data_IF_597904560620
#
_entry.id   IF_597904560620
#
_cell.length_a   1.000
_cell.length_b   1.000
_cell.length_c   1.000
_cell.angle_alpha   90.00
_cell.angle_beta   90.00
_cell.angle_gamma   90.00
#
_symmetry.space_group_name_H-M   'P 1'
#
loop_
_entity.id
_entity.type
_entity.pdbx_description
1 polymer ?
#
# COMPACT_ATOMS: atom_id res chain seq x y z
N UNK A 1 22.44 7.33 22.37
CA UNK A 1 21.81 6.05 21.48
C UNK A 1 20.23 6.08 21.44
N UNK A 2 19.39 5.86 20.77
CA UNK A 2 18.48 5.63 20.37
C UNK A 2 18.05 4.04 20.97
N UNK A 3 16.68 3.48 21.86
CA UNK A 3 16.72 1.79 22.41
C UNK A 3 15.04 1.92 22.20
N UNK A 4 14.70 1.24 21.41
CA UNK A 4 12.96 1.50 21.88
C UNK A 4 12.98 0.32 22.75
N UNK A 5 11.76 0.96 23.61
CA UNK A 5 10.78 0.05 24.99
C UNK A 5 10.01 -0.45 24.48
N UNK A 6 9.81 -1.80 23.95
CA UNK A 6 8.70 -2.80 24.18
C UNK A 6 8.48 -3.90 24.68
N UNK A 7 7.47 -4.88 24.49
CA UNK A 7 7.63 -6.10 24.53
C UNK A 7 6.63 -6.96 23.99
N UNK A 8 7.25 -8.26 23.56
CA UNK A 8 7.07 -8.63 22.72
C UNK A 8 5.55 -9.81 23.72
N UNK A 9 4.45 -9.17 23.43
CA UNK A 9 3.02 -9.53 24.00
C UNK A 9 2.89 -10.79 23.07
N UNK A 10 1.95 -11.55 24.04
CA UNK A 10 1.31 -13.05 22.87
C UNK A 10 0.50 -12.51 21.80
N UNK A 11 0.00 -11.51 21.97
CA UNK A 11 -0.94 -10.55 20.82
C UNK A 11 0.19 -10.55 19.84
N UNK A 12 1.23 -9.97 19.78
CA UNK A 12 2.26 -9.38 19.12
C UNK A 12 2.87 -10.77 18.37
N UNK A 13 3.19 -12.09 19.13
CA UNK A 13 3.96 -13.03 18.46
C UNK A 13 2.70 -13.99 17.98
N UNK A 14 1.37 -13.76 17.92
CA UNK A 14 0.42 -14.69 17.31
C UNK A 14 0.18 -13.65 15.75
N UNK A 15 0.19 -12.35 15.89
CA UNK A 15 0.05 -11.52 14.33
C UNK A 15 1.47 -11.83 14.14
N UNK A 16 2.41 -12.16 14.40
CA UNK A 16 3.64 -12.32 13.41
C UNK A 16 3.56 -13.52 13.01
N UNK A 17 3.08 -14.53 14.01
CA UNK A 17 3.10 -16.02 13.35
C UNK A 17 2.13 -15.83 11.82
N UNK A 18 0.84 -15.15 11.79
CA UNK A 18 -0.07 -15.19 11.29
C UNK A 18 0.49 -14.54 9.85
N UNK A 19 1.21 -13.24 10.02
CA UNK A 19 1.70 -13.17 9.28
C UNK A 19 2.73 -13.34 8.14
N UNK A 20 3.59 -14.16 8.70
CA UNK A 20 4.43 -15.14 8.36
C UNK A 20 3.57 -15.99 7.57
N UNK A 21 2.99 -16.56 8.23
CA UNK A 21 1.77 -17.78 7.15
C UNK A 21 1.55 -17.11 6.12
N UNK A 22 0.42 -16.10 6.66
CA UNK A 22 0.25 -15.37 4.92
C UNK A 22 0.94 -15.17 3.70
N UNK A 23 2.03 -14.78 4.14
CA UNK A 23 2.85 -13.91 3.72
C UNK A 23 3.71 -15.61 2.60
N UNK A 24 3.83 -16.64 3.05
CA UNK A 24 4.29 -17.95 2.48
C UNK A 24 2.92 -18.27 1.16
N UNK A 25 1.72 -18.27 1.92
CA UNK A 25 0.43 -18.48 0.99
C UNK A 25 0.71 -17.78 -0.23
N UNK A 26 0.89 -16.67 0.00
CA UNK A 26 0.57 -15.67 -0.91
C UNK A 26 1.82 -15.49 -1.93
N UNK A 27 3.12 -16.11 -1.36
CA UNK A 27 4.45 -16.25 -2.04
C UNK A 27 4.54 -17.44 -2.87
N UNK A 28 3.97 -19.06 -2.69
CA UNK A 28 3.89 -19.94 -3.14
C UNK A 28 2.45 -20.07 -4.34
N UNK A 29 1.78 -19.03 -4.56
CA UNK A 29 0.51 -18.69 -4.84
C UNK A 29 0.94 -18.69 -6.34
N UNK A 30 -0.01 -19.45 -7.12
CA UNK A 30 0.45 -19.05 -9.04
C UNK A 30 -0.72 -17.64 -9.25
N UNK A 31 -0.29 -16.91 -9.26
CA UNK A 31 -1.15 -15.60 -10.06
C UNK A 31 -0.57 -15.78 -11.32
N UNK A 32 -1.88 -15.44 -12.03
CA UNK A 32 -1.23 -15.04 -13.59
C UNK A 32 -1.08 -13.60 -13.83
N UNK A 33 0.09 -13.32 -15.19
CA UNK A 33 0.31 -11.97 -14.80
C UNK A 33 -0.75 -10.98 -14.86
N UNK A 34 -1.69 -10.57 -15.84
CA UNK A 34 -2.76 -10.09 -15.57
C UNK A 34 -3.34 -9.60 -14.14
N UNK A 35 -3.54 -10.71 -13.22
CA UNK A 35 -3.98 -10.26 -12.13
C UNK A 35 -2.98 -9.66 -11.35
N UNK A 36 -1.75 -10.12 -11.43
CA UNK A 36 -1.02 -10.14 -10.79
C UNK A 36 -0.27 -8.16 -10.74
N UNK A 37 -0.47 -7.63 -12.28
CA UNK A 37 -0.22 -6.32 -12.68
C UNK A 37 -2.05 -5.99 -12.42
N UNK A 38 -2.76 -6.05 -12.20
CA UNK A 38 -3.99 -5.37 -11.66
C UNK A 38 -4.19 -5.33 -9.56
N UNK A 39 -3.78 -6.33 -9.44
CA UNK A 39 -3.38 -6.15 -8.04
C UNK A 39 -2.15 -5.32 -7.28
N UNK A 40 -1.55 -5.05 -7.95
CA UNK A 40 -0.71 -4.05 -7.79
C UNK A 40 -0.71 -2.48 -7.92
N UNK A 41 -1.68 -2.81 -9.24
CA UNK A 41 -2.28 -1.48 -9.28
C UNK A 41 -3.36 -0.59 -8.15
N UNK A 42 -4.14 -1.70 -8.11
CA UNK A 42 -4.98 -1.44 -7.40
C UNK A 42 -4.88 -0.99 -5.54
N UNK A 43 -3.54 -1.70 -5.36
CA UNK A 43 -2.93 -1.58 -4.39
C UNK A 43 -2.53 -0.19 -4.11
N UNK A 44 -1.48 0.19 -4.80
CA UNK A 44 -1.18 1.37 -5.14
C UNK A 44 -2.05 2.67 -5.14
N UNK A 45 -3.16 2.65 -6.05
CA UNK A 45 -4.28 3.45 -6.34
C UNK A 45 -5.01 3.63 -4.56
N UNK A 46 -5.16 2.40 -3.81
CA UNK A 46 -5.42 2.57 -2.60
C UNK A 46 -4.85 3.10 -1.26
N UNK A 47 -3.85 2.69 -1.33
CA UNK A 47 -2.44 3.25 -0.56
C UNK A 47 -2.12 5.15 -0.70
N UNK A 48 -2.17 5.31 -1.99
CA UNK A 48 -2.43 6.34 -2.38
C UNK A 48 -3.39 7.64 -2.03
N UNK A 49 -4.97 7.08 -2.33
CA UNK A 49 -6.35 7.79 -1.68
C UNK A 49 -5.76 7.60 -0.35
N UNK A 50 -5.91 6.70 0.37
CA UNK A 50 -6.30 6.06 1.75
C UNK A 50 -5.23 6.89 2.79
N UNK A 51 -3.88 7.14 2.28
CA UNK A 51 -2.48 7.90 3.08
C UNK A 51 -2.59 9.14 2.71
N UNK A 52 -3.44 9.50 1.73
CA UNK A 52 -3.16 11.07 1.66
C UNK A 52 -4.98 11.62 2.24
N UNK A 53 -6.18 10.92 2.34
CA UNK A 53 -7.30 11.15 3.09
C UNK A 53 -6.96 10.90 4.49
N UNK A 54 -6.18 10.36 4.97
CA UNK A 54 -5.73 10.73 6.47
C UNK A 54 -5.36 11.73 6.55
N UNK A 55 -4.77 12.59 5.87
CA UNK A 55 -4.32 13.68 5.99
C UNK A 55 -5.25 14.97 5.54
N UNK A 56 -6.82 14.99 5.24
CA UNK A 56 -7.58 15.44 4.79
C UNK A 56 -7.73 15.81 3.66
N UNK A 57 -6.87 15.13 2.68
CA UNK A 57 -7.42 15.00 0.82
C UNK A 57 -8.63 14.88 0.59
N UNK A 58 -9.34 15.75 -0.38
CA UNK A 58 -11.29 15.77 -0.10
C UNK A 58 -10.92 14.52 -1.23
N UNK A 59 -10.53 14.29 -2.49
CA UNK A 59 -10.27 13.19 -3.51
C UNK A 59 -11.02 11.91 -3.02
N UNK A 60 -11.99 11.44 -3.59
CA UNK A 60 -12.35 9.99 -3.50
C UNK A 60 -11.64 9.08 -4.31
N UNK A 61 -11.79 7.49 -4.07
CA UNK A 61 -11.38 6.98 -4.68
C UNK A 61 -11.71 6.73 -6.17
N UNK A 62 -12.73 6.78 -6.49
CA UNK A 62 -12.98 6.67 -7.97
C UNK A 62 -12.57 8.17 -8.68
N UNK A 63 -12.52 9.13 -7.93
CA UNK A 63 -11.94 10.07 -8.75
C UNK A 63 -10.17 10.16 -8.72
N UNK A 64 -9.63 9.22 -7.70
CA UNK A 64 -8.21 8.84 -7.55
C UNK A 64 -7.66 7.90 -9.14
N UNK A 65 -8.69 7.02 -8.80
CA UNK A 65 -8.59 5.85 -9.56
C UNK A 65 -8.57 6.80 -11.63
N UNK A 66 -9.59 7.37 -11.63
CA UNK A 66 -9.47 8.22 -13.10
C UNK A 66 -7.92 8.72 -13.20
N UNK A 67 -7.65 9.43 -12.09
CA UNK A 67 -6.31 10.31 -12.34
C UNK A 67 -5.33 9.57 -12.52
N UNK A 68 -5.06 8.49 -12.11
CA UNK A 68 -3.97 7.57 -11.95
C UNK A 68 -4.20 6.93 -13.22
N UNK A 69 -5.32 6.43 -13.63
CA UNK A 69 -5.05 5.43 -15.27
C UNK A 69 -5.45 6.50 -16.12
N UNK A 70 -6.00 7.71 -16.04
CA UNK A 70 -6.02 8.24 -17.32
C UNK A 70 -4.40 8.98 -17.73
N UNK A 71 -3.45 8.72 -16.77
CA UNK A 71 -2.13 9.54 -16.82
C UNK A 71 -3.10 11.13 -16.84
N UNK A 72 -3.73 11.21 -15.91
CA UNK A 72 -4.14 12.91 -15.87
C UNK A 72 -3.16 13.72 -15.12
N UNK A 73 -2.80 15.13 -15.98
CA UNK A 73 -1.86 16.12 -15.06
C UNK A 73 -2.67 16.64 -14.07
N UNK A 74 -2.17 16.84 -13.04
CA UNK A 74 -2.96 17.21 -12.09
C UNK A 74 -3.42 19.12 -12.28
N UNK A 75 -4.26 19.02 -11.90
CA UNK A 75 -4.79 20.63 -11.91
C UNK A 75 -5.21 21.96 -10.69
N UNK A 76 -5.24 20.42 -9.40
CA UNK A 76 -5.10 20.98 -8.07
C UNK A 76 -4.69 20.95 -6.92
N UNK A 77 -3.95 21.30 -6.04
CA UNK A 77 -3.27 20.69 -5.41
C UNK A 77 -3.75 19.13 -4.57
N UNK A 78 -4.76 18.93 -4.21
CA UNK A 78 -5.22 17.47 -4.16
C UNK A 78 -4.78 16.63 -4.92
N UNK A 79 -4.86 16.92 -6.21
CA UNK A 79 -4.89 15.57 -7.04
C UNK A 79 -3.09 15.64 -7.34
N UNK A 80 -2.20 16.61 -6.81
CA UNK A 80 -0.42 16.74 -6.95
C UNK A 80 -0.52 15.93 -5.78
N UNK A 81 -0.97 16.06 -4.80
CA UNK A 81 -0.40 15.53 -3.77
C UNK A 81 -0.78 13.64 -3.86
N UNK A 82 -1.45 13.28 -4.19
CA UNK A 82 -2.19 12.05 -4.51
C UNK A 82 -1.19 11.05 -5.57
N UNK A 83 -1.05 12.05 -6.90
CA UNK A 83 -0.16 11.53 -7.64
C UNK A 83 1.63 11.38 -6.95
N UNK A 84 1.94 12.39 -6.43
CA UNK A 84 3.03 12.22 -5.85
C UNK A 84 3.58 11.25 -4.46
N UNK A 85 2.66 11.13 -3.87
CA UNK A 85 2.20 9.69 -3.00
C UNK A 85 2.46 8.12 -4.16
N UNK A 86 1.65 8.40 -5.09
CA UNK A 86 1.12 7.05 -5.90
C UNK A 86 2.92 6.91 -6.65
N UNK A 87 3.45 8.15 -7.48
CA UNK A 87 4.92 7.79 -7.84
C UNK A 87 6.07 8.02 -6.95
N UNK A 88 5.67 8.23 -5.87
CA UNK A 88 7.05 7.78 -4.81
C UNK A 88 6.98 6.36 -4.45
N UNK A 89 5.50 5.88 -3.99
CA UNK A 89 5.39 4.13 -4.33
C UNK A 89 5.34 2.99 -4.92
N UNK A 90 4.89 3.65 -6.27
CA UNK A 90 4.89 3.05 -7.33
C UNK A 90 6.82 3.18 -8.07
N UNK A 91 7.53 3.60 -7.29
CA UNK A 91 8.98 3.45 -7.38
C UNK A 91 10.27 3.44 -6.16
N UNK A 92 9.45 3.00 -5.16
CA UNK A 92 9.61 2.71 -3.59
C UNK A 92 11.03 2.01 -3.76
N UNK A 93 11.53 1.17 -5.23
CA UNK A 93 12.82 0.25 -5.11
C UNK A 93 13.81 1.51 -5.43
N UNK A 94 13.79 2.73 -5.87
CA UNK A 94 14.46 3.50 -6.18
C UNK A 94 15.03 4.36 -4.64
N UNK A 95 14.71 4.00 -3.53
CA UNK A 95 14.86 3.96 -1.84
C UNK A 95 15.18 2.85 -1.05
N UNK A 96 15.51 1.78 -1.96
CA UNK A 96 15.46 0.34 -1.16
C UNK A 96 16.94 0.19 -1.15
N UNK A 97 18.01 1.09 -1.15
CA UNK A 97 19.45 0.47 -0.74
C UNK A 97 19.50 -0.29 0.52
N UNK A 98 20.32 -0.89 1.22
CA UNK A 98 20.78 -1.44 1.89
C UNK A 98 20.95 -1.10 3.63
N UNK A 99 21.31 0.30 2.98
CA UNK A 99 21.58 0.77 4.14
C UNK A 99 20.44 1.90 4.23
N UNK A 100 19.91 2.17 4.73
CA UNK A 100 18.95 3.93 4.92
C UNK A 100 19.72 5.15 5.56
N UNK A 101 19.43 6.05 5.05
CA UNK A 101 20.19 7.02 5.07
C UNK A 101 19.47 8.23 5.12
N UNK A 102 19.94 9.59 5.56
CA UNK A 102 19.23 10.94 5.89
C UNK A 102 18.82 11.06 4.65
N UNK A 103 19.82 10.79 3.78
CA UNK A 103 19.07 10.91 2.02
C UNK A 103 18.44 10.41 1.35
N UNK A 104 18.18 9.01 2.14
CA UNK A 104 16.70 8.39 1.51
C UNK A 104 15.55 8.66 2.05
N UNK A 105 15.76 9.06 3.70
CA UNK A 105 14.10 9.78 4.00
C UNK A 105 14.10 11.29 3.39
N UNK A 106 15.08 12.36 3.19
CA UNK A 106 15.36 13.55 2.35
C UNK A 106 14.52 13.20 1.19
N UNK A 107 14.78 12.49 0.45
CA UNK A 107 14.07 11.85 -1.01
C UNK A 107 13.66 11.53 -1.15
N UNK A 108 12.60 10.68 -0.35
CA UNK A 108 11.18 10.17 -0.37
C UNK A 108 10.15 11.49 0.00
N UNK A 109 10.94 12.53 0.99
CA UNK A 109 9.97 13.29 1.42
C UNK A 109 9.81 14.59 0.33
N UNK A 110 11.48 14.54 -0.67
CA UNK A 110 10.80 15.88 -1.42
C UNK A 110 10.17 15.32 -2.50
N UNK A 111 10.61 14.09 -2.95
CA UNK A 111 9.54 13.83 -4.03
C UNK A 111 7.87 13.37 -3.56
N UNK A 112 8.02 13.23 -2.56
CA UNK A 112 6.37 13.51 -2.00
C UNK A 112 5.67 14.77 -2.06
N UNK A 113 6.26 15.55 -1.53
CA UNK A 113 5.81 17.22 -1.43
C UNK A 113 6.39 17.67 -2.81
N UNK A 114 6.96 17.07 -3.57
CA UNK A 114 6.79 18.71 -4.89
C UNK A 114 6.09 19.47 -5.44
N UNK A 115 5.99 20.39 -5.30
CA UNK A 115 4.99 21.14 -5.84
C UNK A 115 3.84 21.91 -4.80
N UNK A 116 3.71 21.20 -3.31
CA UNK A 116 2.89 21.63 -2.47
C UNK A 116 3.04 22.16 -1.44
N UNK A 117 4.45 22.65 -1.22
CA UNK A 117 4.87 23.60 0.00
C UNK A 117 4.53 24.79 -0.21
N UNK A 118 4.42 25.85 0.59
CA UNK A 118 3.82 27.29 0.16
C UNK A 118 6.01 27.44 -0.19
N UNK A 119 6.84 27.16 0.52
CA UNK A 119 8.28 27.39 0.45
C UNK A 119 9.02 26.63 -0.10
N UNK A 120 9.20 26.06 -1.55
CA UNK A 120 10.16 24.74 -1.84
C UNK A 120 11.00 24.57 -1.40
N UNK A 121 11.90 25.39 -0.40
CA UNK A 121 12.75 25.16 -0.08
C UNK A 121 12.89 24.50 1.13
N UNK A 122 11.99 23.96 2.02
CA UNK A 122 11.70 23.05 2.99
C UNK A 122 11.51 21.46 2.42
N UNK A 123 11.11 21.50 0.88
CA UNK A 123 10.75 20.19 0.11
C UNK A 123 12.59 19.29 -0.08
N UNK A 124 11.98 18.68 0.60
CA UNK A 124 12.99 17.47 1.35
C UNK A 124 14.75 18.21 2.15
N UNK A 125 13.57 18.86 3.18
CA UNK A 125 14.69 19.28 3.87
C UNK A 125 14.29 19.63 5.33
N UNK A 126 15.25 18.94 6.76
CA UNK A 126 14.50 19.34 7.67
C UNK A 126 14.38 20.54 8.41
N UNK A 127 13.25 20.37 8.99
CA UNK A 127 12.53 22.01 9.54
C UNK A 127 13.90 22.52 10.10
N UNK A 128 13.80 23.78 10.67
CA UNK A 128 14.41 24.44 11.13
C UNK A 128 13.72 25.69 12.54
N UNK A 129 12.35 25.06 11.74
CA UNK A 129 11.28 25.95 13.00
C UNK A 129 10.69 24.88 14.05
N UNK A 130 10.11 25.71 14.55
CA UNK A 130 9.39 25.17 16.07
C UNK A 130 7.78 25.08 15.10
N UNK A 131 7.19 23.35 15.13
CA UNK A 131 5.85 22.81 14.63
C UNK A 131 5.33 22.21 16.07
N UNK A 132 3.91 22.58 15.44
CA UNK A 132 2.94 21.95 16.71
C UNK A 132 1.66 20.99 15.99
N UNK A 133 1.69 19.79 16.19
CA UNK A 133 0.41 19.04 16.13
C UNK A 133 -1.07 19.27 16.58
N UNK A 134 -2.16 19.59 15.97
CA UNK A 134 -3.30 20.19 17.09
C UNK A 134 -4.27 20.20 15.63
N UNK A 135 -5.56 20.99 16.10
CA UNK A 135 -6.61 20.89 14.80
C UNK A 135 -6.54 22.91 15.50
N UNK A 136 -6.66 23.33 13.63
CA UNK A 136 -6.19 24.73 13.70
C UNK A 136 -8.24 25.19 13.98
N UNK A 137 -8.89 24.52 13.68
CA UNK A 137 -10.02 25.12 14.00
C UNK A 137 -10.01 25.42 15.72
N UNK A 138 -9.99 24.07 16.19
CA UNK A 138 -9.97 25.07 17.82
C UNK A 138 -8.88 24.98 18.64
N UNK A 139 -7.76 25.29 17.84
CA UNK A 139 -6.42 25.83 18.37
C UNK A 139 -6.29 24.81 19.85
N UNK A 140 -6.45 23.54 19.69
CA UNK A 140 -5.70 22.79 20.68
C UNK A 140 -5.03 21.91 20.36
N UNK A 141 -3.77 21.97 20.63
CA UNK A 141 -2.10 21.36 20.36
C UNK A 141 -2.31 20.11 20.98
N UNK A 142 -2.08 19.22 20.33
CA UNK A 142 -2.70 17.47 20.50
C UNK A 142 -0.83 17.22 20.84
N UNK A 143 -0.03 17.52 20.27
CA UNK A 143 1.38 17.53 20.22
C UNK A 143 2.68 18.49 20.27
N UNK A 144 3.18 17.96 21.22
CA UNK A 144 4.26 19.19 20.48
C UNK A 144 6.03 18.47 20.36
N UNK A 145 6.23 18.36 19.02
CA UNK A 145 7.64 17.85 18.44
C UNK A 145 8.44 17.93 18.92
N UNK A 146 9.84 17.45 19.54
CA UNK A 146 11.45 18.19 20.03
C UNK A 146 11.53 19.27 19.16
N UNK A 147 12.02 20.08 19.59
CA UNK A 147 12.93 21.12 19.23
C UNK A 147 13.80 21.23 17.67
N UNK A 148 13.65 21.89 16.67
CA UNK A 148 14.09 21.91 15.49
C UNK A 148 15.61 21.65 15.65
N UNK A 149 16.55 22.14 16.15
CA UNK A 149 17.71 22.16 16.23
C UNK A 149 18.40 20.55 16.69
N UNK A 150 17.35 19.65 17.81
CA UNK A 150 17.47 18.00 17.65
C UNK A 150 17.07 16.99 16.43
N UNK A 151 16.25 17.47 15.53
CA UNK A 151 15.67 16.93 14.55
C UNK A 151 17.28 16.22 14.19
N UNK A 152 18.23 16.65 13.38
CA UNK A 152 19.24 16.04 12.54
C UNK A 152 19.67 14.78 13.74
N UNK A 153 20.36 15.13 15.35
CA UNK A 153 20.70 13.63 15.86
C UNK A 153 19.59 13.11 16.28
N UNK A 154 18.72 13.32 16.30
CA UNK A 154 17.16 12.19 16.59
C UNK A 154 17.34 10.86 15.63
N UNK A 155 17.43 12.29 14.25
CA UNK A 155 17.60 10.89 12.61
C UNK A 155 18.42 9.79 12.83
N UNK A 156 19.76 10.95 12.95
CA UNK A 156 20.96 10.05 13.18
C UNK A 156 20.96 9.02 14.30
N UNK A 157 20.32 9.26 15.28
CA UNK A 157 20.07 8.12 16.22
C UNK A 157 19.36 6.79 16.25
N UNK A 158 18.69 7.20 14.89
CA UNK A 158 17.24 6.98 14.69
C UNK A 158 17.65 5.45 14.09
N UNK A 159 18.83 6.17 12.71
CA UNK A 159 19.15 5.53 11.11
C UNK A 159 20.32 4.21 11.95
N UNK A 160 21.24 5.26 13.02
CA UNK A 160 21.97 3.86 13.93
C UNK A 160 21.61 2.81 14.14
N UNK A 161 20.26 3.18 14.79
CA UNK A 161 19.86 2.10 15.49
C UNK A 161 19.15 1.04 14.27
N UNK A 162 18.47 1.73 13.40
CA UNK A 162 17.83 0.82 12.07
C UNK A 162 18.62 0.04 11.39
N UNK A 163 19.76 0.97 11.08
CA UNK A 163 20.72 -0.21 10.23
C UNK A 163 21.38 -1.14 10.89
N UNK A 164 21.83 -1.14 12.19
CA UNK A 164 22.33 -2.07 13.70
C UNK A 164 21.47 -3.46 13.93
N UNK A 165 19.47 -3.22 13.74
CA UNK A 165 18.77 -3.73 14.28
C UNK A 165 18.23 -4.81 13.26
N UNK A 166 18.29 -4.79 12.18
CA UNK A 166 18.04 -5.59 11.05
C UNK A 166 18.08 -7.31 10.40
N UNK A 167 19.17 -7.32 11.79
CA UNK A 167 19.01 -9.21 12.12
C UNK A 167 18.82 -9.54 12.82
N UNK A 168 18.23 -8.95 13.79
CA UNK A 168 18.09 -9.43 15.12
C UNK A 168 16.46 -8.77 15.77
N UNK A 169 16.01 -8.39 14.68
CA UNK A 169 14.62 -7.95 14.87
C UNK A 169 13.41 -8.41 13.90
N UNK A 170 12.15 -8.98 14.00
CA UNK A 170 11.59 -8.99 13.16
C UNK A 170 11.52 -7.92 12.67
N UNK A 171 11.00 -7.89 10.93
CA UNK A 171 11.06 -6.62 9.89
C UNK A 171 9.84 -5.80 10.15
N UNK A 172 8.54 -6.39 10.96
CA UNK A 172 7.89 -5.88 10.83
C UNK A 172 7.73 -4.70 12.31
N UNK A 173 7.88 -5.30 13.22
CA UNK A 173 8.55 -4.60 14.25
C UNK A 173 9.39 -3.32 13.79
N UNK A 174 10.36 -3.38 13.28
CA UNK A 174 11.46 -2.51 12.85
C UNK A 174 10.53 -1.57 12.20
N UNK A 175 9.47 -1.83 10.96
CA UNK A 175 8.71 -0.53 10.31
C UNK A 175 8.06 -0.15 11.25
N UNK A 176 6.97 -0.84 12.23
CA UNK A 176 6.64 0.42 13.52
C UNK A 176 7.51 1.36 14.21
N UNK A 177 8.67 0.54 14.63
CA UNK A 177 9.43 1.65 15.26
C UNK A 177 9.52 2.76 14.53
N UNK A 178 10.21 2.73 12.83
CA UNK A 178 10.19 3.79 12.43
C UNK A 178 9.60 4.51 11.86
N UNK A 179 8.13 3.71 11.83
CA UNK A 179 6.84 4.35 11.88
C UNK A 179 6.66 5.49 12.55
N UNK A 180 6.81 4.88 13.72
CA UNK A 180 6.29 6.07 14.87
C UNK A 180 7.27 6.99 15.44
N UNK A 181 8.75 6.73 15.43
CA UNK A 181 9.69 7.60 15.92
C UNK A 181 9.79 8.82 14.44
N UNK A 182 9.56 8.07 13.22
CA UNK A 182 9.44 9.86 12.14
C UNK A 182 8.13 10.43 12.50
N UNK A 183 7.26 9.70 13.10
CA UNK A 183 6.15 10.93 13.71
C UNK A 183 6.49 11.58 14.55
N UNK A 184 7.04 11.28 15.12
CA UNK A 184 7.16 11.37 16.98
C UNK A 184 8.31 12.70 17.02
N UNK A 185 9.32 12.49 15.68
CA UNK A 185 10.29 13.37 15.61
C UNK A 185 9.97 14.44 14.84
N UNK A 186 8.51 13.93 13.87
CA UNK A 186 8.14 15.23 13.56
C UNK A 186 9.13 15.73 12.50
N UNK A 187 10.34 15.17 11.61
CA UNK A 187 11.12 16.05 11.15
C UNK A 187 11.14 17.38 9.52
N UNK A 188 10.22 17.27 9.49
CA UNK A 188 9.59 17.89 8.44
C UNK A 188 8.57 19.23 8.75
N UNK A 189 8.37 20.30 7.85
CA UNK A 189 7.30 21.41 7.94
C UNK A 189 5.66 20.66 7.87
N UNK A 190 6.08 19.88 6.77
CA UNK A 190 4.49 19.19 6.30
C UNK A 190 4.87 17.75 5.78
N UNK A 191 4.27 17.10 5.97
CA UNK A 191 4.15 15.44 5.09
C UNK A 191 4.68 14.61 5.60
N UNK A 192 4.73 15.00 7.16
CA UNK A 192 5.22 14.32 7.89
C UNK A 192 4.71 12.47 7.95
N UNK A 193 3.24 12.38 8.23
CA UNK A 193 2.55 11.74 8.21
C UNK A 193 3.04 10.64 7.20
N UNK A 194 2.48 10.87 5.77
CA UNK A 194 3.03 10.38 4.67
C UNK A 194 4.05 9.61 4.56
N UNK A 195 5.20 10.57 4.82
CA UNK A 195 6.57 10.06 4.95
C UNK A 195 6.87 8.80 5.84
N UNK A 196 6.63 9.00 6.99
CA UNK A 196 6.24 8.11 7.92
C UNK A 196 5.65 6.67 7.73
N UNK A 197 4.38 6.86 6.96
CA UNK A 197 4.09 5.68 6.28
C UNK A 197 4.58 4.84 4.89
N UNK A 198 5.51 5.98 4.46
CA UNK A 198 6.46 5.53 3.02
C UNK A 198 7.26 4.88 3.21
N UNK A 199 8.08 5.28 4.54
CA UNK A 199 9.26 4.69 5.33
C UNK A 199 8.94 3.38 6.15
N UNK A 200 7.70 3.42 6.90
CA UNK A 200 7.21 1.72 7.03
C UNK A 200 7.08 1.10 5.69
N UNK A 201 7.04 1.44 4.90
CA UNK A 201 6.36 0.65 3.62
C UNK A 201 7.97 0.05 3.00
N UNK A 202 8.57 1.11 3.14
CA UNK A 202 9.63 0.95 2.56
C UNK A 202 10.54 -0.29 2.99
N UNK A 203 10.27 -0.66 4.74
CA UNK A 203 11.19 -1.54 5.47
C UNK A 203 10.55 -2.72 5.34
N UNK A 204 9.32 -2.83 4.50
CA UNK A 204 8.46 -3.74 4.91
C UNK A 204 8.60 -4.23 2.98
N UNK A 205 9.06 -3.74 2.28
CA UNK A 205 8.95 -3.99 1.07
C UNK A 205 10.32 -5.03 0.58
N UNK A 206 11.39 -3.83 1.59
CA UNK A 206 13.23 -4.42 1.96
C UNK A 206 13.09 -6.01 1.82
N UNK A 207 12.65 -6.14 3.40
CA UNK A 207 12.58 -7.03 4.06
C UNK A 207 11.43 -8.47 3.20
N UNK A 208 10.62 -8.08 1.69
CA UNK A 208 9.32 -8.85 1.13
C UNK A 208 8.34 -8.61 2.11
N UNK A 209 8.17 -7.89 2.78
CA UNK A 209 6.93 -8.17 3.52
C UNK A 209 5.75 -7.11 2.71
N UNK A 210 5.88 -6.51 1.81
CA UNK A 210 5.18 -6.07 0.87
C UNK A 210 4.50 -6.46 -0.12
N UNK A 211 4.92 -7.78 -0.17
CA UNK A 211 4.77 -9.01 -1.17
C UNK A 211 4.06 -8.51 -2.33
N UNK A 212 5.50 -7.86 -3.07
CA UNK A 212 5.12 -7.47 -4.70
C UNK A 212 4.01 -6.53 -4.79
N UNK A 213 4.07 -5.64 -3.95
CA UNK A 213 3.57 -4.07 -3.84
C UNK A 213 1.63 -4.52 -3.67
N UNK A 214 1.12 -5.80 -3.48
CA UNK A 214 0.13 -5.84 -3.31
C UNK A 214 -0.65 -5.16 -1.66
N UNK A 215 0.27 -4.67 -0.96
CA UNK A 215 0.03 -4.33 0.24
C UNK A 215 -0.66 -2.86 0.79
N UNK A 216 -1.68 -2.87 1.46
CA UNK A 216 -2.26 -0.95 1.53
C UNK A 216 -2.74 -1.24 3.06
N UNK A 217 -1.44 -0.73 3.80
CA UNK A 217 -1.69 -0.37 5.56
C UNK A 217 -2.68 0.57 5.84
N UNK A 218 -1.86 1.84 4.76
CA UNK A 218 -2.86 3.11 4.70
C UNK A 218 -4.74 2.77 4.96
N UNK A 219 -5.16 1.75 4.38
CA UNK A 219 -6.52 1.53 4.43
C UNK A 219 -6.92 1.05 5.63
N UNK A 220 -5.97 0.52 6.75
CA UNK A 220 -6.12 0.33 8.03
C UNK A 220 -6.08 1.35 8.68
N UNK A 221 -5.58 2.26 8.45
CA UNK A 221 -5.46 3.42 9.48
C UNK A 221 -6.63 4.53 9.07
N UNK A 222 -6.70 4.65 7.89
CA UNK A 222 -8.03 5.15 7.41
C UNK A 222 -9.19 5.10 7.68
N UNK A 223 -9.60 3.79 7.95
CA UNK A 223 -10.53 2.82 8.40
C UNK A 223 -11.44 3.60 10.23
N UNK A 224 -10.09 3.89 10.72
CA UNK A 224 -10.15 4.49 12.17
C UNK A 224 -9.48 5.26 12.31
N UNK A 225 -9.05 5.87 11.99
CA UNK A 225 -8.49 7.52 11.76
C UNK A 225 -7.94 7.76 13.65
N UNK A 226 -9.37 8.00 14.22
CA UNK A 226 -9.19 8.10 15.79
C UNK A 226 -8.69 7.24 16.64
N UNK A 227 -8.74 5.95 16.41
CA UNK A 227 -8.00 4.25 16.67
C UNK A 227 -6.36 4.60 16.31
N UNK A 228 -5.88 5.20 15.68
CA UNK A 228 -4.37 5.65 15.07
C UNK A 228 -3.80 6.15 15.61
N UNK A 229 -4.72 7.15 15.81
CA UNK A 229 -4.44 8.29 16.59
C UNK A 229 -3.88 7.86 18.01
N UNK A 230 -4.76 7.40 18.22
CA UNK A 230 -4.85 7.13 20.06
C UNK A 230 -3.63 5.85 20.23
N UNK A 231 -3.71 5.32 19.18
CA UNK A 231 -2.31 4.06 19.20
C UNK A 231 -1.33 4.78 19.20
N UNK A 232 -0.87 6.12 18.42
CA UNK A 232 0.26 6.48 18.40
C UNK A 232 0.56 7.11 19.93
N UNK A 233 -0.92 7.96 20.38
CA UNK A 233 -0.36 8.44 21.62
C UNK A 233 0.15 7.93 22.91
N UNK A 234 -0.26 6.41 22.84
CA UNK A 234 0.15 5.40 23.65
C UNK A 234 1.34 5.23 24.46
N UNK A 235 1.78 5.30 23.02
CA UNK A 235 3.07 5.53 23.24
C UNK A 235 4.23 6.36 23.61
N UNK A 236 3.31 7.86 23.66
CA UNK A 236 4.41 9.09 23.96
C UNK A 236 3.67 9.12 25.30
N UNK A 237 2.35 8.49 26.14
CA UNK A 237 2.56 8.35 27.51
C UNK A 237 3.47 8.19 28.06
N UNK A 238 3.64 6.64 27.75
CA UNK A 238 4.78 5.82 28.98
C UNK A 238 5.81 5.38 28.51
N UNK A 239 6.49 5.84 26.91
CA UNK A 239 7.43 6.10 26.25
C UNK A 239 7.71 3.84 26.13
N UNK A 240 6.74 3.47 25.63
CA UNK A 240 6.24 1.78 25.91
C UNK A 240 5.52 2.05 24.62
N UNK A 241 6.41 1.35 23.63
CA UNK A 241 6.19 1.49 22.36
C UNK A 241 5.40 -0.09 22.36
N UNK A 242 4.73 -0.83 22.87
CA UNK A 242 4.00 -2.01 22.94
C UNK A 242 2.84 -2.27 22.48
N UNK A 243 1.84 -0.74 23.12
CA UNK A 243 0.44 -0.84 22.48
C UNK A 243 0.68 -0.52 21.00
N UNK A 244 1.07 0.49 20.53
CA UNK A 244 1.49 0.79 19.09
C UNK A 244 1.91 -0.50 18.37
N UNK A 245 3.10 -1.13 19.01
CA UNK A 245 3.18 -2.46 17.85
C UNK A 245 2.07 -3.33 18.29
N UNK A 246 1.68 -3.61 18.95
CA UNK A 246 -0.09 -4.71 18.90
C UNK A 246 -0.75 -3.83 17.97
N UNK A 247 -1.17 -2.65 17.51
CA UNK A 247 -1.77 -2.32 16.99
C UNK A 247 -1.61 -1.77 15.73
N UNK A 248 0.33 -1.59 15.06
CA UNK A 248 0.40 -1.95 14.23
C UNK A 248 0.91 -3.21 13.07
N UNK A 249 0.76 -4.35 14.31
CA UNK A 249 1.18 -5.85 13.81
C UNK A 249 -0.40 -5.92 13.63
N UNK A 250 -1.74 -5.83 14.02
CA UNK A 250 -3.04 -5.70 13.62
C UNK A 250 -2.80 -5.00 12.62
N UNK A 251 -2.89 -4.45 12.03
CA UNK A 251 -2.90 -3.61 10.84
C UNK A 251 -2.44 -4.03 9.41
N UNK A 252 -0.98 -4.62 9.64
CA UNK A 252 0.09 -5.49 9.01
C UNK A 252 -0.99 -6.87 8.77
N UNK A 253 -1.14 -7.39 9.88
CA UNK A 253 -2.38 -8.47 9.25
C UNK A 253 -3.54 -8.36 8.84
N UNK A 254 -4.36 -7.55 8.93
CA UNK A 254 -5.22 -7.32 8.24
C UNK A 254 -5.19 -7.12 6.73
N UNK A 255 -3.88 -6.55 6.34
CA UNK A 255 -3.76 -5.88 5.00
C UNK A 255 -2.94 -7.04 4.44
N UNK A 256 -2.08 -8.20 5.14
CA UNK A 256 -2.07 -9.05 4.25
C UNK A 256 -2.94 -10.03 4.35
N UNK A 257 -4.08 -10.28 5.31
CA UNK A 257 -5.24 -11.27 5.17
C UNK A 257 -5.96 -11.03 3.86
N UNK A 258 -6.46 -9.87 3.23
CA UNK A 258 -6.59 -9.38 2.17
C UNK A 258 -6.51 -9.71 1.31
N UNK A 259 -4.98 -9.78 0.86
CA UNK A 259 -4.14 -9.62 -0.48
C UNK A 259 -4.48 -11.71 -0.52
N UNK A 260 -4.15 -12.37 0.57
CA UNK A 260 -4.65 -13.59 0.74
C UNK A 260 -5.54 -14.32 0.89
N UNK A 261 -6.46 -13.43 0.59
CA UNK A 261 -7.65 -14.03 0.19
C UNK A 261 -8.27 -13.65 -0.91
N UNK A 262 -7.73 -12.39 -1.88
CA UNK A 262 -7.64 -12.42 -3.17
C UNK A 262 -7.02 -13.29 -3.84
N UNK A 263 -5.76 -13.77 -3.63
CA UNK A 263 -4.90 -14.48 -4.20
C UNK A 263 -5.56 -16.05 -3.97
N UNK A 264 -5.85 -16.68 -3.24
CA UNK A 264 -6.42 -17.87 -2.81
C UNK A 264 -7.55 -18.05 -3.71
N UNK A 265 -8.39 -17.26 -4.26
CA UNK A 265 -9.62 -17.20 -4.38
C UNK A 265 -9.44 -16.69 -6.12
N UNK A 266 -8.34 -16.38 -6.73
CA UNK A 266 -7.40 -16.49 -7.68
C UNK A 266 -6.98 -17.41 -8.23
N UNK A 267 -6.04 -18.29 -7.08
CA UNK A 267 -5.29 -19.60 -7.30
C UNK A 267 -6.43 -20.93 -7.74
N UNK A 268 -7.88 -20.65 -6.83
CA UNK A 268 -8.48 -21.75 -6.89
C UNK A 268 -9.49 -22.09 -8.55
N UNK A 269 -9.82 -20.22 -8.96
CA UNK A 269 -9.77 -20.60 -10.76
C UNK A 269 -8.93 -20.65 -11.25
N UNK A 270 -7.49 -20.92 -11.05
CA UNK A 270 -6.84 -20.72 -11.91
C UNK A 270 -6.64 -22.44 -11.94
N UNK A 271 -6.50 -23.26 -10.53
CA UNK A 271 -6.62 -24.72 -10.49
C UNK A 271 -7.54 -25.25 -10.87
N UNK A 272 -9.13 -24.68 -11.01
CA UNK A 272 -10.09 -25.45 -11.14
C UNK A 272 -10.16 -25.73 -12.80
N UNK A 273 -9.53 -24.83 -13.42
CA UNK A 273 -9.60 -24.80 -14.56
C UNK A 273 -8.33 -25.60 -15.87
N UNK A 274 -7.06 -25.64 -14.84
CA UNK A 274 -5.77 -25.65 -15.31
C UNK A 274 -5.95 -27.50 -15.17
N UNK A 275 -6.14 -28.09 -13.93
CA UNK A 275 -6.11 -29.68 -13.98
C UNK A 275 -6.93 -30.34 -14.78
N UNK A 276 -8.25 -29.79 -15.78
CA UNK A 276 -8.99 -30.68 -16.61
C UNK A 276 -8.15 -30.56 -18.03
N UNK A 277 -7.82 -28.72 -18.55
CA UNK A 277 -7.95 -28.61 -19.76
C UNK A 277 -6.69 -27.90 -20.09
N UNK A 278 -5.43 -27.85 -20.66
CA UNK A 278 -4.25 -26.75 -21.19
C UNK A 278 -5.12 -25.38 -21.72
N UNK A 279 -5.12 -24.58 -20.65
CA UNK A 279 -5.71 -22.74 -21.07
C UNK A 279 -4.11 -22.39 -21.11
N UNK A 280 -4.94 -20.99 -21.90
CA UNK A 280 -3.94 -19.74 -21.77
C UNK A 280 -4.07 -18.84 -20.87
N UNK A 281 -2.88 -18.23 -20.35
CA UNK A 281 -3.43 -16.66 -19.23
C UNK A 281 -4.59 -16.34 -19.48
N UNK A 282 -4.85 -15.79 -21.05
CA UNK A 282 -5.65 -15.20 -21.59
C UNK A 282 -7.41 -15.47 -21.56
N UNK A 283 -7.22 -17.24 -21.78
CA UNK A 283 -8.50 -17.87 -21.42
C UNK A 283 -8.81 -18.19 -20.23
N UNK A 284 -7.77 -17.88 -19.09
CA UNK A 284 -8.18 -18.36 -17.67
C UNK A 284 -8.71 -16.78 -17.22
N UNK A 285 -8.33 -15.54 -17.35
CA UNK A 285 -8.41 -14.09 -17.31
C UNK A 285 -10.08 -13.79 -17.71
N UNK A 286 -11.10 -14.53 -18.58
CA UNK A 286 -11.89 -14.57 -19.61
C UNK A 286 -12.78 -15.43 -18.39
N UNK A 287 -12.18 -16.88 -17.96
CA UNK A 287 -12.98 -17.52 -17.34
C UNK A 287 -13.21 -16.81 -15.97
N UNK A 288 -12.03 -16.25 -15.38
CA UNK A 288 -12.24 -15.53 -14.11
C UNK A 288 -12.93 -14.32 -13.99
N UNK A 289 -13.02 -13.75 -15.28
CA UNK A 289 -14.03 -12.23 -15.47
C UNK A 289 -15.77 -13.27 -15.27
N UNK A 290 -16.03 -14.05 -15.89
CA UNK A 290 -17.09 -14.70 -15.79
C UNK A 290 -17.45 -15.49 -14.98
N UNK A 291 -16.57 -16.17 -13.33
CA UNK A 291 -17.10 -16.12 -12.31
C UNK A 291 -17.55 -15.18 -11.80
N UNK A 292 -16.65 -13.68 -11.79
CA UNK A 292 -16.89 -12.70 -10.78
C UNK A 292 -18.09 -11.97 -12.03
N UNK A 293 -18.95 -11.79 -13.04
CA UNK A 293 -19.97 -10.85 -13.53
C UNK A 293 -20.76 -11.58 -14.14
N UNK A 294 -20.79 -13.16 -13.59
CA UNK A 294 -21.49 -14.08 -14.37
C UNK A 294 -21.99 -14.24 -15.79
N UNK A 295 -22.19 -13.00 -16.32
CA UNK A 295 -22.49 -13.08 -18.06
C UNK A 295 -21.42 -11.93 -18.35
N UNK A 296 -20.91 -11.66 -19.28
CA UNK A 296 -20.01 -11.05 -20.32
C UNK A 296 -20.37 -10.47 -21.45
N UNK A 297 -19.65 -9.62 -22.03
CA UNK A 297 -19.85 -9.71 -23.44
C UNK A 297 -18.39 -9.53 -24.00
N UNK A 298 -18.79 -9.48 -25.75
CA UNK A 298 -17.17 -9.49 -26.38
C UNK A 298 -16.51 -8.07 -25.70
N UNK A 299 -17.09 -7.01 -25.61
CA UNK A 299 -16.43 -5.62 -25.12
C UNK A 299 -15.66 -5.75 -23.70
N UNK A 300 -16.31 -6.35 -22.91
CA UNK A 300 -15.55 -6.55 -21.31
C UNK A 300 -14.42 -7.37 -21.56
N UNK A 301 -14.36 -8.20 -22.28
CA UNK A 301 -12.77 -9.38 -22.84
C UNK A 301 -12.00 -8.56 -22.95
N UNK A 302 -12.25 -7.15 -24.41
CA UNK A 302 -11.61 -6.49 -25.58
C UNK A 302 -10.82 -5.44 -24.05
N UNK A 303 -11.77 -4.87 -23.19
CA UNK A 303 -11.36 -3.85 -22.51
C UNK A 303 -10.53 -4.51 -21.12
N UNK A 304 -11.09 -5.34 -20.24
CA UNK A 304 -10.15 -6.11 -19.79
C UNK A 304 -8.51 -6.91 -20.28
N UNK A 305 -8.66 -6.97 -21.62
CA UNK A 305 -7.37 -7.88 -22.31
C UNK A 305 -6.46 -6.71 -22.82
N UNK A 306 -6.93 -5.33 -23.40
CA UNK A 306 -6.57 -4.60 -23.91
C UNK A 306 -6.31 -4.90 -25.35
N UNK A 307 -7.12 -5.98 -25.97
CA UNK A 307 -7.03 -6.84 -27.26
C UNK A 307 -8.28 -6.25 -28.27
N UNK A 308 -7.97 -6.64 -29.67
CA UNK A 308 -8.98 -6.17 -30.98
C UNK A 308 -9.99 -7.06 -30.48
N UNK A 309 -10.86 -6.68 -31.29
CA UNK A 309 -12.70 -7.34 -31.69
C UNK A 309 -12.37 -9.23 -31.77
N UNK A 310 -11.06 -8.99 -32.98
CA UNK A 310 -10.55 -10.05 -33.68
C UNK A 310 -9.86 -11.03 -32.18
N UNK A 311 -9.14 -10.49 -32.05
CA UNK A 311 -8.06 -11.38 -30.99
C UNK A 311 -9.05 -12.08 -29.47
N UNK A 312 -10.22 -10.64 -29.38
CA UNK A 312 -11.31 -11.36 -28.36
C UNK A 312 -12.24 -12.80 -28.69
N UNK A 313 -12.33 -12.49 -29.84
CA UNK A 313 -13.22 -13.60 -30.31
C UNK A 313 -12.66 -15.14 -30.89
N UNK A 314 -10.84 -14.98 -31.03
CA UNK A 314 -10.60 -16.14 -31.41
C UNK A 314 -10.70 -16.66 -29.86
N UNK A 315 -10.64 -16.12 -28.83
CA UNK A 315 -10.40 -16.57 -27.25
C UNK A 315 -11.74 -16.86 -27.12
N UNK A 316 -12.85 -16.52 -26.92
CA UNK A 316 -14.15 -17.04 -26.87
C UNK A 316 -14.45 -18.38 -27.92
N UNK A 317 -13.95 -18.35 -29.11
CA UNK A 317 -14.17 -19.34 -29.86
C UNK A 317 -13.31 -20.93 -29.27
N UNK A 318 -12.48 -20.41 -28.90
CA UNK A 318 -11.32 -21.50 -27.89
C UNK A 318 -11.89 -21.69 -26.61
N UNK A 319 -12.37 -21.14 -26.21
CA UNK A 319 -13.29 -21.34 -24.65
C UNK A 319 -14.79 -22.28 -24.83
N UNK A 320 -15.21 -22.33 -26.02
CA UNK A 320 -16.76 -22.98 -26.61
C UNK A 320 -16.25 -24.07 -27.11
N UNK A 321 -15.09 -24.04 -27.97
CA UNK A 321 -14.18 -25.75 -28.14
C UNK A 321 -14.21 -26.26 -27.67
N UNK A 322 -13.99 -25.90 -25.97
CA UNK A 322 -13.52 -26.54 -24.71
C UNK A 322 -14.67 -26.69 -23.85
N UNK A 323 -15.64 -26.30 -24.14
CA UNK A 323 -16.54 -26.39 -23.52
C UNK A 323 -17.00 -25.96 -21.94
N UNK A 324 -16.60 -25.20 -22.15
CA UNK A 324 -16.46 -24.17 -21.10
C UNK A 324 -16.93 -23.22 -20.49
N UNK A 325 -17.76 -22.36 -21.79
CA UNK A 325 -18.65 -21.11 -22.02
C UNK A 325 -19.52 -21.61 -23.29
N UNK A 326 -20.83 -21.10 -22.51
CA UNK A 326 -21.71 -21.03 -23.91
C UNK A 326 -21.93 -19.72 -24.23
N UNK A 327 -22.94 -19.61 -25.25
CA UNK A 327 -23.64 -18.16 -25.84
C UNK A 327 -25.22 -18.34 -25.47
N UNK A 328 -25.49 -16.88 -25.03
CA UNK A 328 -27.12 -16.50 -24.86
C UNK A 328 -27.00 -15.27 -25.99
N UNK A 329 -28.39 -15.61 -26.06
CA UNK A 329 -29.07 -14.12 -27.15
C UNK A 329 -28.29 -13.96 -28.66
N UNK A 330 -28.76 -12.56 -29.34
CA UNK A 330 -28.32 -12.56 -31.02
C UNK A 330 -27.74 -11.64 -30.79
N UNK A 331 -26.81 -11.37 -32.12
CA UNK A 331 -26.66 -10.24 -32.41
C UNK A 331 -25.42 -9.39 -31.63
N UNK A 332 -26.09 -7.74 -31.49
CA UNK A 332 -25.28 -6.76 -30.68
C UNK A 332 -25.81 -7.51 -29.01
N UNK A 333 -27.00 -8.34 -28.54
CA UNK A 333 -26.95 -8.53 -27.28
C UNK A 333 -26.75 -10.09 -27.06
N UNK A 334 -25.37 -10.39 -27.63
CA UNK A 334 -24.69 -11.25 -27.53
C UNK A 334 -23.66 -11.24 -26.04
N UNK A 335 -24.34 -12.21 -25.18
CA UNK A 335 -23.20 -12.69 -23.62
C UNK A 335 -22.96 -14.31 -23.75
N UNK A 336 -21.85 -14.37 -23.25
CA UNK A 336 -21.16 -15.34 -22.90
C UNK A 336 -21.14 -15.55 -21.22
N UNK A 337 -21.62 -17.26 -21.13
CA UNK A 337 -21.78 -17.47 -19.60
C UNK A 337 -20.78 -19.01 -19.34
N UNK A 338 -20.30 -19.36 -18.11
CA UNK A 338 -20.29 -20.49 -17.68
C UNK A 338 -20.57 -21.60 -18.02
N UNK A 339 -20.42 -22.47 -18.56
CA UNK A 339 -21.58 -23.52 -18.90
C UNK A 339 -22.07 -24.91 -17.68
#
# INVERSE_FOLDING_TARGET
>A
MFEPQFKYTDKIVKYIAQIASAKEIISNAKIIPLYDTKLKQDALIKSSHYSTSIEGNPLNLEEVKTLINNNQKPTTKAEQEVLNYFNVLNNLNKYSDKIITKNTILSVHKDLTKNLLKNPEYEGKFRDTRVFIGNLHTKKINYIPPDAYKVPGLIDELLDWLNNSTDEMYPVIIAGILHYELVRIHPFVDGNGRTSRLMATLILSIHKFNIDNYFTLDEYYNQDRQAYVDALKSADKNHDLTNWLEYFCQGVLYSIDKVKSEVLKLDQITSKYNNTIELTPNEISVLTLLEEKKHIQNKDIQEMLNISPQASYKIIRKLKNKELIKTTGKGRNTEYNLR
#
